data_IF_328230773154
#
_entry.id   IF_328230773154
#
_cell.length_a   1.000
_cell.length_b   1.000
_cell.length_c   1.000
_cell.angle_alpha   90.00
_cell.angle_beta   90.00
_cell.angle_gamma   90.00
#
_symmetry.space_group_name_H-M   'P 1'
#
loop_
_entity.id
_entity.type
_entity.pdbx_description
1 polymer ?
#
# COMPACT_ATOMS: atom_id res chain seq x y z
N UNK A 1 -18.21 31.94 -0.53
CA UNK A 1 -18.99 31.04 0.24
C UNK A 1 -19.52 29.60 -0.95
N UNK A 2 -18.93 28.29 0.11
CA UNK A 2 -19.33 27.16 -0.33
C UNK A 2 -20.49 27.15 -0.42
N UNK A 3 -21.49 26.13 -1.63
CA UNK A 3 -22.71 25.55 -1.58
C UNK A 3 -22.38 24.33 -1.27
N UNK A 4 -23.61 24.28 -0.23
CA UNK A 4 -23.94 22.69 0.38
C UNK A 4 -24.35 21.94 -1.26
N UNK A 5 -24.25 21.04 -1.39
CA UNK A 5 -25.20 20.04 -2.54
C UNK A 5 -25.74 19.25 -1.42
N UNK A 6 -26.84 19.22 -1.82
CA UNK A 6 -28.01 17.84 -1.53
C UNK A 6 -27.65 16.87 -2.62
N UNK A 7 -27.91 15.68 -2.28
CA UNK A 7 -27.68 14.47 -0.55
C UNK A 7 -26.30 14.80 -0.12
N UNK A 8 -26.59 15.00 1.45
CA UNK A 8 -25.08 15.30 1.93
C UNK A 8 -24.64 13.80 2.07
N UNK A 9 -23.57 13.36 1.50
CA UNK A 9 -22.98 12.19 2.01
C UNK A 9 -22.41 12.21 2.95
N UNK A 10 -22.90 10.70 4.08
CA UNK A 10 -22.65 11.09 5.37
C UNK A 10 -21.72 9.59 5.61
N UNK A 11 -21.43 8.71 4.64
CA UNK A 11 -20.54 7.34 4.88
C UNK A 11 -19.49 7.08 4.78
N UNK A 12 -18.69 8.00 5.16
CA UNK A 12 -17.12 8.11 4.62
C UNK A 12 -16.68 6.66 5.55
N UNK A 13 -17.41 6.15 6.17
CA UNK A 13 -16.38 5.05 6.90
C UNK A 13 -16.74 3.90 5.96
N UNK A 14 -17.74 3.69 5.05
CA UNK A 14 -17.35 2.88 3.75
C UNK A 14 -16.87 3.11 3.01
N UNK A 15 -16.43 4.67 2.18
CA UNK A 15 -15.73 4.64 1.03
C UNK A 15 -16.11 6.25 1.06
N UNK A 16 -15.18 6.96 0.22
CA UNK A 16 -14.69 8.26 0.28
C UNK A 16 -14.64 8.25 -1.22
N UNK A 17 -14.67 9.47 -1.75
CA UNK A 17 -14.28 10.12 -3.32
C UNK A 17 -12.79 10.38 -3.21
N UNK A 18 -12.04 10.08 -3.87
CA UNK A 18 -10.95 10.17 -4.51
C UNK A 18 -10.02 11.62 -5.12
N UNK A 19 -9.41 11.85 -4.08
CA UNK A 19 -8.77 13.10 -4.63
C UNK A 19 -8.92 12.84 -6.04
N UNK A 20 -9.04 14.11 -7.15
CA UNK A 20 -8.89 14.43 -8.66
C UNK A 20 -7.62 13.96 -8.71
N UNK A 21 -6.51 14.66 -8.43
CA UNK A 21 -5.37 14.52 -8.22
C UNK A 21 -4.83 13.22 -8.48
N UNK A 22 -5.33 12.49 -7.24
CA UNK A 22 -4.85 10.71 -6.81
C UNK A 22 -5.51 9.98 -8.52
N UNK A 23 -6.73 10.31 -8.86
CA UNK A 23 -7.60 9.77 -9.86
C UNK A 23 -7.12 9.86 -11.08
N UNK A 24 -6.53 11.29 -11.31
CA UNK A 24 -5.60 11.18 -12.39
C UNK A 24 -4.20 10.24 -12.90
N UNK A 25 -3.65 10.40 -11.56
CA UNK A 25 -2.70 9.70 -11.15
C UNK A 25 -2.46 7.89 -11.61
N UNK A 26 -3.44 7.39 -11.19
CA UNK A 26 -4.17 6.33 -11.22
C UNK A 26 -4.43 6.15 -12.78
N UNK A 27 -5.22 7.04 -13.65
CA UNK A 27 -5.69 6.89 -14.67
C UNK A 27 -4.47 6.79 -16.04
N UNK A 28 -3.29 7.63 -15.23
CA UNK A 28 -2.29 8.03 -16.58
C UNK A 28 -1.27 6.72 -16.27
N UNK A 29 -1.75 5.37 -15.33
CA UNK A 29 -0.76 4.17 -15.08
C UNK A 29 -2.05 3.36 -15.91
N UNK A 30 -2.70 3.46 -16.58
CA UNK A 30 -4.13 2.62 -16.67
C UNK A 30 -4.07 2.16 -18.54
N UNK A 31 -3.44 3.26 -19.18
CA UNK A 31 -4.15 3.57 -21.00
C UNK A 31 -2.33 3.47 -21.47
N UNK A 32 -2.20 3.10 -22.61
CA UNK A 32 -1.56 3.03 -23.44
C UNK A 32 -0.59 4.40 -23.50
N UNK A 33 -0.95 5.35 -23.54
CA UNK A 33 -0.58 6.20 -23.44
C UNK A 33 0.30 7.42 -22.26
N UNK A 34 -0.07 6.47 -20.93
CA UNK A 34 0.60 6.46 -19.65
C UNK A 34 1.38 5.73 -19.77
N UNK A 35 1.61 5.56 -18.09
CA UNK A 35 2.70 4.54 -18.24
C UNK A 35 1.89 2.75 -17.59
N UNK A 36 1.78 2.05 -18.09
CA UNK A 36 0.59 1.00 -18.16
C UNK A 36 1.89 -0.31 -17.88
N UNK A 37 3.14 -0.55 -18.06
CA UNK A 37 3.87 -1.60 -17.80
C UNK A 37 3.53 -2.03 -16.54
N UNK A 38 4.20 -3.37 -16.47
CA UNK A 38 4.57 -4.36 -15.67
C UNK A 38 5.87 -3.54 -14.61
N UNK A 39 5.79 -3.31 -13.52
CA UNK A 39 7.32 -3.18 -13.02
C UNK A 39 7.95 -4.12 -12.95
N UNK A 40 7.58 -5.47 -12.82
CA UNK A 40 8.27 -6.54 -12.76
C UNK A 40 9.16 -7.21 -13.99
N UNK A 41 8.67 -6.53 -15.32
CA UNK A 41 9.04 -7.10 -16.67
C UNK A 41 10.70 -5.95 -16.56
N UNK A 42 11.40 -6.54 -16.40
CA UNK A 42 12.79 -6.09 -16.71
C UNK A 42 13.24 -5.95 -17.70
N UNK A 43 12.94 -6.56 -19.01
CA UNK A 43 13.71 -6.69 -19.82
C UNK A 43 13.21 -5.90 -21.19
N UNK A 44 12.47 -4.73 -20.74
CA UNK A 44 11.94 -3.38 -21.64
C UNK A 44 11.34 -2.45 -21.02
N UNK A 45 11.70 -1.42 -21.83
CA UNK A 45 11.39 -0.08 -21.17
C UNK A 45 9.97 0.40 -20.77
N UNK A 46 8.89 -0.61 -20.86
CA UNK A 46 7.83 0.26 -20.09
C UNK A 46 7.85 -0.40 -19.08
N UNK A 47 8.16 -1.68 -19.02
CA UNK A 47 8.81 -2.19 -17.19
C UNK A 47 9.48 -1.59 -16.79
N UNK A 48 10.48 -0.87 -17.35
CA UNK A 48 11.86 0.24 -16.02
C UNK A 48 10.33 1.30 -15.99
N UNK A 49 9.81 1.91 -16.72
CA UNK A 49 8.93 3.37 -16.39
C UNK A 49 8.01 2.66 -15.32
N UNK A 50 7.62 2.12 -15.49
CA UNK A 50 6.27 1.51 -14.06
C UNK A 50 7.16 1.32 -13.13
N UNK A 51 8.42 0.79 -13.19
CA UNK A 51 9.22 0.23 -11.94
C UNK A 51 9.55 1.68 -11.59
N UNK A 52 10.02 2.50 -12.03
CA UNK A 52 10.33 3.97 -11.70
C UNK A 52 9.27 4.86 -11.07
N UNK A 53 7.86 4.32 -11.67
CA UNK A 53 7.23 5.35 -10.40
C UNK A 53 6.54 4.44 -9.58
N UNK A 54 6.85 3.14 -9.57
CA UNK A 54 6.67 2.31 -8.14
C UNK A 54 7.37 2.91 -6.82
N UNK A 55 8.89 3.27 -7.56
CA UNK A 55 10.28 3.31 -6.58
C UNK A 55 9.41 5.19 -6.10
N UNK A 56 9.39 5.63 -6.91
CA UNK A 56 9.02 7.32 -6.51
C UNK A 56 7.91 7.46 -5.26
N UNK A 57 6.93 6.38 -5.79
CA UNK A 57 5.73 6.39 -4.75
C UNK A 57 6.20 6.05 -3.60
N UNK A 58 7.19 4.69 -3.34
CA UNK A 58 8.16 4.55 -2.45
C UNK A 58 8.60 5.48 -1.74
N UNK A 59 9.17 6.56 -2.60
CA UNK A 59 9.48 7.31 -1.59
C UNK A 59 8.84 8.24 -1.05
N UNK A 60 7.80 8.95 -1.62
CA UNK A 60 6.57 9.49 -1.08
C UNK A 60 6.30 9.16 -0.06
N UNK A 61 5.79 7.82 0.23
CA UNK A 61 5.25 7.60 1.71
C UNK A 61 6.54 7.24 2.54
N UNK A 62 7.67 6.93 2.18
CA UNK A 62 8.76 7.04 3.23
C UNK A 62 9.27 8.33 4.02
N UNK A 63 9.04 9.02 2.96
CA UNK A 63 9.08 10.70 3.30
C UNK A 63 7.79 10.97 4.85
N UNK A 64 6.74 10.81 4.13
CA UNK A 64 5.66 10.91 4.63
C UNK A 64 5.81 10.35 6.48
N UNK A 65 5.94 8.95 6.41
CA UNK A 65 6.73 8.49 7.41
C UNK A 65 7.98 8.94 8.45
N UNK A 66 8.73 9.22 7.45
CA UNK A 66 10.06 9.60 8.21
C UNK A 66 10.90 7.87 8.30
N UNK A 67 10.61 7.53 6.86
CA UNK A 67 11.43 6.30 6.81
C UNK A 67 12.54 5.98 5.86
N UNK A 68 13.19 4.86 5.75
CA UNK A 68 13.76 4.73 4.57
C UNK A 68 12.90 3.86 3.42
N UNK A 69 13.20 4.42 2.49
CA UNK A 69 11.90 3.58 0.92
C UNK A 69 12.21 2.06 1.22
N UNK A 70 13.22 1.32 1.39
CA UNK A 70 13.38 0.36 1.86
C UNK A 70 12.61 -0.42 2.71
N UNK A 71 12.39 0.24 4.19
CA UNK A 71 11.03 -0.12 5.03
C UNK A 71 9.55 0.20 4.50
N UNK A 72 9.52 0.37 3.01
CA UNK A 72 7.72 0.55 2.34
C UNK A 72 7.89 -0.83 1.80
N UNK A 73 6.95 -1.58 2.14
CA UNK A 73 6.47 -2.49 1.75
C UNK A 73 4.89 -2.96 0.76
N UNK A 74 4.74 -2.74 -0.46
CA UNK A 74 3.59 -3.13 -0.88
C UNK A 74 2.79 -3.88 -0.91
N UNK A 75 1.40 -4.52 -0.89
CA UNK A 75 0.78 -5.39 -0.30
C UNK A 75 -0.07 -4.89 -1.19
N UNK A 76 -1.28 -6.34 -1.25
CA UNK A 76 -2.74 -6.12 -2.05
C UNK A 76 -3.53 -5.35 -1.24
N UNK A 77 -3.73 -5.63 -0.33
CA UNK A 77 -4.60 -5.11 0.57
C UNK A 77 -4.43 -4.78 2.15
N UNK A 78 -5.24 -4.96 3.50
CA UNK A 78 -4.82 -5.03 4.32
C UNK A 78 -4.72 -6.21 5.39
N UNK A 79 -5.62 -7.58 4.85
CA UNK A 79 -4.93 -8.74 5.39
C UNK A 79 -3.79 -9.28 4.58
N UNK A 80 -3.59 -8.88 3.81
CA UNK A 80 -1.92 -9.68 3.41
C UNK A 80 -1.14 -8.47 4.35
N UNK A 81 -1.00 -7.14 4.29
CA UNK A 81 -0.52 -6.28 4.92
C UNK A 81 -0.12 -6.59 6.52
N UNK A 82 -1.74 -6.84 7.54
CA UNK A 82 -1.52 -7.65 8.64
C UNK A 82 -0.81 -8.84 8.85
N UNK A 83 -0.93 -10.16 7.76
CA UNK A 83 -0.15 -11.26 7.91
C UNK A 83 1.22 -10.97 7.62
N UNK A 84 1.58 -10.28 6.88
CA UNK A 84 3.20 -10.02 6.74
C UNK A 84 4.07 -9.83 7.80
N UNK A 85 2.97 -8.18 8.32
CA UNK A 85 3.62 -7.64 9.81
C UNK A 85 3.61 -9.30 10.77
N UNK A 86 2.57 -9.43 11.19
CA UNK A 86 2.28 -10.23 12.41
C UNK A 86 3.29 -11.58 12.02
N UNK A 87 3.23 -12.31 10.77
CA UNK A 87 3.66 -13.56 10.79
C UNK A 87 5.16 -13.46 10.27
N UNK A 88 5.75 -12.29 9.96
CA UNK A 88 6.99 -11.83 9.63
C UNK A 88 8.02 -11.42 11.21
N UNK A 89 7.32 -10.83 11.77
CA UNK A 89 7.90 -10.51 12.99
C UNK A 89 7.82 -11.60 13.88
N UNK A 90 6.99 -12.57 13.68
CA UNK A 90 6.61 -13.55 14.99
C UNK A 90 7.87 -14.70 14.01
N UNK A 91 8.09 -14.86 12.67
CA UNK A 91 8.81 -15.95 12.68
C UNK A 91 10.40 -15.49 12.88
N UNK A 92 10.65 -14.11 12.35
CA UNK A 92 11.98 -13.81 12.77
C UNK A 92 12.47 -13.66 14.37
N UNK A 93 11.56 -13.37 15.46
CA UNK A 93 11.88 -13.69 16.66
C UNK A 93 12.19 -14.58 17.23
N UNK A 94 11.42 -15.84 16.30
CA UNK A 94 11.03 -17.27 16.28
C UNK A 94 12.51 -17.90 16.31
N UNK A 95 13.20 -17.29 14.90
CA UNK A 95 14.42 -18.17 14.33
C UNK A 95 15.66 -17.47 15.21
N UNK A 96 15.56 -16.25 16.09
CA UNK A 96 16.58 -15.78 16.77
C UNK A 96 16.65 -15.88 18.30
N UNK A 97 15.58 -17.50 18.62
CA UNK A 97 15.41 -17.83 19.55
C UNK A 97 14.19 -17.20 20.62
N UNK A 98 13.78 -15.92 20.62
CA UNK A 98 12.99 -15.11 21.55
C UNK A 98 11.95 -15.66 21.33
N UNK A 99 11.25 -16.53 22.36
CA UNK A 99 10.29 -16.92 22.81
C UNK A 99 8.92 -15.39 22.73
N UNK A 100 8.14 -15.53 21.81
CA UNK A 100 6.38 -14.81 22.08
C UNK A 100 5.82 -15.59 23.33
N UNK A 101 5.38 -14.84 23.79
CA UNK A 101 4.03 -15.14 24.56
C UNK A 101 2.70 -15.07 23.50
N UNK A 102 2.11 -16.26 23.49
CA UNK A 102 0.61 -15.38 22.82
C UNK A 102 -0.09 -15.48 23.92
N UNK A 103 -1.43 -14.80 24.00
CA UNK A 103 -2.26 -14.16 24.43
C UNK A 103 -2.82 -15.83 24.82
N UNK A 104 -3.49 -16.15 25.90
CA UNK A 104 -4.00 -17.08 26.08
C UNK A 104 -5.93 -17.23 25.45
N UNK A 105 -6.19 -15.70 24.62
CA UNK A 105 -7.27 -15.94 23.91
C UNK A 105 -7.29 -17.13 23.19
N UNK A 106 -8.61 -17.67 23.05
CA UNK A 106 -9.21 -18.54 21.78
C UNK A 106 -9.13 -17.89 20.52
N UNK A 107 -9.02 -16.34 20.38
CA UNK A 107 -9.02 -15.72 19.00
C UNK A 107 -7.53 -15.73 18.09
N UNK A 108 -6.83 -16.07 19.02
CA UNK A 108 -5.53 -16.21 19.11
C UNK A 108 -5.00 -17.18 18.43
N UNK A 109 -5.75 -18.13 18.30
CA UNK A 109 -4.78 -19.57 17.95
C UNK A 109 -5.37 -19.40 16.41
N UNK A 110 -5.00 -19.37 15.77
CA UNK A 110 -5.21 -19.05 14.21
C UNK A 110 -4.15 -19.90 13.43
#
# INVERSE_FOLDING_TARGET
MSKVTLPIYMDYASTTPVDPRVAKKISDHLTLDGNFGNPASRSHKFGWKAEESVEEARSHVANLVGCDPREIVWTSGATEADNLAIKGIAHFYQSKGCLLYTSPSPRDRG
#
